data_IF_825057807997
#
_entry.id   IF_825057807997
#
_cell.length_a   1.000
_cell.length_b   1.000
_cell.length_c   1.000
_cell.angle_alpha   90.00
_cell.angle_beta   90.00
_cell.angle_gamma   90.00
#
_symmetry.space_group_name_H-M   'P 1'
#
loop_
_entity.id
_entity.type
_entity.pdbx_description
1 polymer ?
#
# COMPACT_ATOMS: atom_id res chain seq x y z
N UNK A 1 19.00 -14.05 -14.05
CA UNK A 1 18.06 -13.25 -12.63
C UNK A 1 17.63 -12.16 -13.05
N UNK A 2 17.20 -11.54 -13.97
CA UNK A 2 16.10 -10.43 -14.13
C UNK A 2 14.41 -11.48 -13.73
N UNK A 3 14.28 -12.78 -14.13
CA UNK A 3 13.14 -12.98 -14.01
C UNK A 3 12.48 -13.76 -12.73
N UNK A 4 13.53 -13.68 -11.83
CA UNK A 4 13.27 -14.39 -10.81
C UNK A 4 13.23 -12.68 -9.76
N UNK A 5 13.91 -11.30 -10.02
CA UNK A 5 13.59 -10.32 -9.00
C UNK A 5 12.47 -10.02 -9.40
N UNK A 6 12.40 -9.79 -11.20
CA UNK A 6 10.80 -9.28 -10.98
C UNK A 6 9.82 -9.84 -10.25
N UNK A 7 9.89 -11.69 -10.40
CA UNK A 7 8.62 -12.68 -9.32
C UNK A 7 8.39 -11.86 -8.17
N UNK A 8 9.34 -11.81 -7.56
CA UNK A 8 9.71 -10.89 -6.06
C UNK A 8 9.25 -9.73 -5.92
N UNK A 9 9.54 -9.01 -6.88
CA UNK A 9 8.93 -7.70 -6.96
C UNK A 9 7.68 -7.81 -7.14
N UNK A 10 6.71 -8.72 -8.19
CA UNK A 10 5.17 -8.62 -8.32
C UNK A 10 4.86 -9.42 -7.51
N UNK A 11 4.99 -9.97 -6.42
CA UNK A 11 4.47 -11.10 -5.41
C UNK A 11 4.62 -10.13 -4.38
N UNK A 12 5.35 -9.31 -3.89
CA UNK A 12 5.85 -8.52 -3.00
C UNK A 12 4.98 -7.13 -3.15
N UNK A 13 4.70 -6.23 -4.16
CA UNK A 13 3.29 -5.17 -4.56
C UNK A 13 2.04 -6.19 -4.59
N UNK A 14 1.69 -7.51 -5.16
CA UNK A 14 0.86 -7.82 -4.64
C UNK A 14 0.27 -8.31 -3.36
N UNK A 15 0.95 -8.37 -2.46
CA UNK A 15 1.05 -9.08 -0.81
C UNK A 15 0.74 -7.46 -0.21
N UNK A 16 1.37 -6.62 -0.70
CA UNK A 16 0.97 -4.91 0.03
C UNK A 16 -0.26 -4.80 -0.10
N UNK A 17 -0.46 -4.54 -1.43
CA UNK A 17 -1.55 -3.72 -2.51
C UNK A 17 -2.86 -4.78 -1.96
N UNK A 18 -2.69 -5.78 -2.31
CA UNK A 18 -3.96 -6.89 -2.28
C UNK A 18 -4.39 -6.99 -0.95
N UNK A 19 -3.63 -6.98 0.26
CA UNK A 19 -3.91 -7.32 1.54
C UNK A 19 -4.62 -5.52 1.76
N UNK A 20 -4.20 -4.37 1.19
CA UNK A 20 -4.68 -3.31 1.97
C UNK A 20 -5.88 -2.65 1.11
N UNK A 21 -5.97 -3.43 0.01
CA UNK A 21 -7.27 -2.92 -1.24
C UNK A 21 -8.45 -3.79 -0.03
N UNK A 22 -7.93 -5.23 0.30
CA UNK A 22 -9.30 -5.96 1.11
C UNK A 22 -9.34 -5.74 2.35
N UNK A 23 -8.28 -4.96 3.18
CA UNK A 23 -8.60 -4.06 4.25
C UNK A 23 -9.23 -2.94 4.59
N UNK A 24 -8.92 -2.21 3.11
CA UNK A 24 -10.57 -0.79 2.80
C UNK A 24 -11.11 -1.29 2.59
N UNK A 25 -11.61 -1.68 1.70
CA UNK A 25 -12.72 -2.29 0.90
C UNK A 25 -13.91 -3.38 1.65
N UNK A 26 -13.37 -4.24 2.31
CA UNK A 26 -13.68 -5.12 2.59
C UNK A 26 -13.85 -5.28 4.34
N UNK A 27 -12.46 -5.23 4.82
CA UNK A 27 -12.66 -5.83 6.22
C UNK A 27 -13.05 -4.28 6.65
N UNK A 28 -12.36 -3.66 6.93
CA UNK A 28 -13.01 -2.29 7.52
C UNK A 28 -14.76 -1.94 7.71
N UNK A 29 -15.27 -1.71 6.74
CA UNK A 29 -16.81 -1.50 6.86
C UNK A 29 -17.65 -3.19 7.70
N UNK A 30 -17.10 -3.75 7.12
CA UNK A 30 -17.28 -5.38 7.47
C UNK A 30 -17.64 -5.15 9.13
N UNK A 31 -16.52 -4.58 9.93
CA UNK A 31 -17.11 -4.55 11.49
C UNK A 31 -18.40 -3.84 11.80
N UNK A 32 -18.91 -3.11 10.92
CA UNK A 32 -20.13 -2.45 11.18
C UNK A 32 -21.36 -3.56 11.40
N UNK A 33 -21.24 -4.52 11.54
CA UNK A 33 -21.94 -5.65 11.31
C UNK A 33 -22.24 -6.04 12.93
N UNK A 34 -20.51 -6.08 13.93
CA UNK A 34 -20.92 -5.58 15.30
C UNK A 34 -21.93 -4.97 15.77
N UNK A 35 -22.31 -5.26 16.59
CA UNK A 35 -23.17 -4.08 17.73
C UNK A 35 -22.65 -3.50 18.69
N UNK A 36 -21.54 -3.70 18.92
CA UNK A 36 -20.50 -3.13 19.83
C UNK A 36 -19.46 -2.23 19.61
N UNK A 37 -19.50 -0.71 19.35
CA UNK A 37 -18.41 0.06 18.87
C UNK A 37 -16.94 -0.40 19.61
N UNK A 38 -16.76 -1.07 20.66
CA UNK A 38 -15.37 -1.19 21.11
C UNK A 38 -14.86 -2.67 20.86
N UNK A 39 -15.58 -3.55 20.45
CA UNK A 39 -15.83 -4.56 19.71
C UNK A 39 -15.09 -4.70 17.81
N UNK A 40 -15.93 -3.61 17.55
CA UNK A 40 -15.62 -2.82 15.94
C UNK A 40 -13.78 -2.37 16.08
N UNK A 41 -13.89 -1.69 16.64
CA UNK A 41 -12.21 -1.26 17.16
C UNK A 41 -11.19 -2.59 17.27
N UNK A 42 -11.57 -3.11 17.88
CA UNK A 42 -10.67 -4.23 18.87
C UNK A 42 -10.54 -5.05 17.37
N UNK A 43 -11.39 -5.63 16.55
CA UNK A 43 -11.57 -6.25 15.11
C UNK A 43 -10.66 -5.89 13.94
N UNK A 44 -11.15 -4.50 13.93
CA UNK A 44 -10.11 -3.65 13.08
C UNK A 44 -8.26 -3.86 13.19
N UNK A 45 -7.79 -3.19 14.99
CA UNK A 45 -6.75 -3.33 15.66
C UNK A 45 -6.32 -5.00 15.08
N UNK A 46 -6.91 -5.70 15.26
CA UNK A 46 -6.20 -7.24 15.67
C UNK A 46 -5.82 -7.80 13.50
N UNK A 47 -6.86 -7.15 13.21
CA UNK A 47 -6.94 -7.68 11.86
C UNK A 47 -5.77 -6.67 10.92
N UNK A 48 -5.42 -5.97 11.12
CA UNK A 48 -4.11 -5.04 10.55
C UNK A 48 -2.96 -5.05 11.40
N UNK A 49 -3.02 -5.29 12.36
CA UNK A 49 -1.84 -6.13 13.24
C UNK A 49 -1.49 -7.45 12.73
N UNK A 50 -1.95 -8.20 12.43
CA UNK A 50 -2.21 -9.74 11.78
C UNK A 50 -1.24 -9.80 10.30
N UNK A 51 -2.13 -8.60 9.47
CA UNK A 51 -1.61 -7.97 8.36
C UNK A 51 -0.50 -7.61 8.61
N UNK A 52 0.27 -6.18 9.10
CA UNK A 52 1.14 -5.38 8.99
C UNK A 52 3.01 -6.09 8.90
N UNK A 53 2.79 -7.66 9.33
CA UNK A 53 4.21 -7.90 9.10
C UNK A 53 4.27 -8.53 7.81
N UNK A 54 3.42 -8.85 7.32
CA UNK A 54 2.99 -9.12 5.68
C UNK A 54 3.44 -8.12 4.82
N UNK A 55 2.79 -7.09 4.97
CA UNK A 55 2.48 -5.76 4.18
C UNK A 55 3.49 -5.05 4.56
N UNK A 56 4.23 -4.70 5.10
CA UNK A 56 5.73 -4.25 5.54
C UNK A 56 6.74 -5.36 4.69
N UNK A 57 6.82 -6.72 4.80
CA UNK A 57 7.90 -7.64 3.94
C UNK A 57 7.53 -7.54 2.52
N UNK A 58 6.34 -7.74 2.26
CA UNK A 58 5.92 -7.32 0.76
C UNK A 58 6.78 -5.82 0.25
N UNK A 59 5.83 -5.15 1.01
CA UNK A 59 6.59 -3.64 0.24
C UNK A 59 8.15 -3.24 0.58
N UNK A 60 8.73 -4.33 1.25
CA UNK A 60 9.94 -4.18 1.65
C UNK A 60 10.84 -4.57 0.34
N UNK A 61 10.47 -6.02 0.32
CA UNK A 61 10.80 -7.13 -0.76
C UNK A 61 10.37 -5.99 -2.67
N UNK A 62 9.36 -5.31 -2.47
CA UNK A 62 9.37 -4.91 -3.90
C UNK A 62 10.23 -3.42 -3.90
N UNK A 63 10.39 -3.09 -2.61
CA UNK A 63 11.21 -1.79 -3.04
C UNK A 63 12.55 -2.28 -2.87
N UNK A 64 13.40 -3.14 -2.34
CA UNK A 64 14.73 -3.75 -2.82
C UNK A 64 14.96 -4.55 -3.92
N UNK A 65 13.92 -5.20 -4.68
CA UNK A 65 13.82 -5.44 -6.01
C UNK A 65 13.82 -4.33 -7.18
N UNK A 66 12.48 -3.94 -6.97
CA UNK A 66 13.28 -2.17 -7.36
C UNK A 66 13.93 -1.64 -7.63
N UNK A 67 15.00 -1.22 -6.63
CA UNK A 67 16.39 -0.56 -7.22
C UNK A 67 16.82 -1.98 -7.44
N UNK A 68 16.77 -3.47 -7.62
CA UNK A 68 17.85 -3.99 -8.38
C UNK A 68 17.51 -4.07 -9.81
N UNK A 69 16.05 -3.95 -10.39
CA UNK A 69 15.83 -4.15 -11.86
C UNK A 69 16.16 -2.69 -12.22
N UNK A 70 16.13 -1.38 -11.41
CA UNK A 70 16.55 0.11 -12.18
C UNK A 70 18.33 -0.23 -12.26
N UNK A 71 19.01 -0.89 -11.61
CA UNK A 71 20.32 -1.06 -11.93
C UNK A 71 20.89 -1.49 -13.21
N UNK A 72 19.57 -2.19 -13.54
CA UNK A 72 20.05 -2.89 -15.37
C UNK A 72 18.68 -2.64 -15.86
N UNK A 73 18.86 -1.13 -16.90
CA UNK A 73 18.06 -0.42 -17.54
C UNK A 73 18.41 -1.39 -19.19
N UNK A 74 17.89 -1.14 -19.66
CA UNK A 74 17.71 -1.73 -21.02
C UNK A 74 19.53 -0.79 -21.70
N UNK A 75 20.00 -1.16 -22.57
CA UNK A 75 20.96 -0.45 -23.36
C UNK A 75 21.07 0.91 -23.37
N UNK A 76 20.15 1.19 -24.16
CA UNK A 76 19.31 1.93 -24.82
C UNK A 76 17.82 2.47 -24.82
N UNK A 77 17.76 3.05 -23.18
CA UNK A 77 15.93 3.52 -23.11
C UNK A 77 15.94 4.84 -24.14
N UNK A 78 14.24 4.31 -24.09
CA UNK A 78 13.52 5.75 -24.30
C UNK A 78 13.21 6.49 -24.02
N UNK A 79 12.85 7.49 -24.21
CA UNK A 79 12.20 8.92 -23.73
C UNK A 79 11.59 8.35 -22.26
N UNK A 80 10.25 7.56 -23.30
CA UNK A 80 9.28 7.18 -22.67
C UNK A 80 9.30 6.23 -21.54
N UNK A 81 10.78 5.09 -21.73
CA UNK A 81 11.13 4.17 -20.62
C UNK A 81 11.30 5.27 -19.45
N UNK A 82 12.65 5.87 -19.81
CA UNK A 82 12.93 7.29 -18.97
C UNK A 82 12.08 7.80 -18.24
N UNK A 83 11.00 8.35 -18.64
CA UNK A 83 9.04 9.02 -18.38
C UNK A 83 8.82 8.07 -16.95
N UNK A 84 8.48 7.24 -17.76
CA UNK A 84 7.99 6.45 -16.97
C UNK A 84 8.29 5.73 -15.89
N UNK A 85 9.44 5.40 -15.93
CA UNK A 85 10.43 5.05 -14.72
C UNK A 85 10.66 6.12 -13.73
N UNK A 86 10.64 7.06 -14.24
CA UNK A 86 10.40 8.47 -12.80
C UNK A 86 9.14 8.27 -12.45
N UNK A 87 8.00 7.91 -12.47
CA UNK A 87 6.79 8.09 -12.90
C UNK A 87 6.84 6.86 -11.44
N UNK A 88 7.03 6.02 -11.69
CA UNK A 88 7.08 4.65 -11.09
C UNK A 88 8.19 5.05 -9.66
N UNK A 89 8.90 5.90 -9.91
CA UNK A 89 9.84 6.27 -8.59
C UNK A 89 8.81 7.06 -7.63
N UNK A 90 7.85 8.10 -8.30
CA UNK A 90 7.11 8.73 -7.19
C UNK A 90 5.80 7.88 -6.63
N UNK A 91 5.65 6.99 -7.38
CA UNK A 91 4.35 6.13 -7.28
C UNK A 91 5.41 5.51 -5.51
N UNK A 92 6.65 5.05 -5.98
CA UNK A 92 7.09 4.33 -4.92
C UNK A 92 7.10 4.98 -3.44
N UNK A 93 7.35 6.04 -3.32
CA UNK A 93 7.99 7.16 -2.62
C UNK A 93 6.57 6.97 -1.89
N UNK A 94 5.28 7.31 -2.68
CA UNK A 94 4.31 7.83 -2.54
C UNK A 94 3.34 6.52 -1.44
N UNK A 95 4.19 5.51 -1.96
CA UNK A 95 3.17 4.04 -1.28
C UNK A 95 4.46 3.67 -0.09
N UNK A 96 5.07 4.49 0.19
CA UNK A 96 5.85 4.00 1.22
C UNK A 96 5.52 5.20 2.54
N UNK A 97 5.32 6.45 1.68
CA UNK A 97 4.85 7.59 2.34
C UNK A 97 3.49 7.45 3.25
N UNK A 98 2.62 6.78 2.23
CA UNK A 98 0.84 6.57 2.36
C UNK A 98 0.98 5.24 3.38
N UNK A 99 1.53 4.50 3.67
CA UNK A 99 1.96 2.97 4.11
C UNK A 99 2.56 3.34 5.84
N UNK A 100 3.47 4.45 5.75
CA UNK A 100 3.74 4.70 7.18
C UNK A 100 2.79 5.26 8.14
N UNK A 101 2.10 6.40 7.08
CA UNK A 101 1.22 7.41 7.63
C UNK A 101 -0.04 6.47 7.70
N UNK A 102 -0.51 5.46 7.44
CA UNK A 102 -1.75 4.91 7.63
C UNK A 102 -1.11 4.25 8.95
N UNK A 103 -0.14 3.57 9.35
CA UNK A 103 0.18 2.46 10.22
C UNK A 103 0.58 3.75 11.37
N UNK A 104 0.98 4.88 11.49
CA UNK A 104 1.15 5.85 12.70
C UNK A 104 -0.42 6.43 12.85
N UNK A 105 -1.06 6.92 11.73
CA UNK A 105 -2.40 6.98 12.27
C UNK A 105 -3.67 6.17 12.98
N UNK A 106 -3.53 4.43 12.15
CA UNK A 106 -3.62 3.86 12.58
C UNK A 106 -4.12 3.17 13.87
N UNK A 107 -2.67 3.40 14.09
CA UNK A 107 -1.95 3.23 15.86
C UNK A 107 -2.98 4.01 16.66
N UNK A 108 -2.56 5.27 16.26
CA UNK A 108 -3.31 6.58 16.92
C UNK A 108 -4.61 6.48 17.42
N UNK A 109 -5.23 6.07 16.40
CA UNK A 109 -6.87 6.18 16.15
C UNK A 109 -7.56 5.17 17.36
N UNK A 110 -6.77 3.76 17.30
CA UNK A 110 -7.36 2.96 17.90
C UNK A 110 -6.82 2.90 19.42
N UNK A 111 -5.53 3.45 19.43
CA UNK A 111 -5.45 3.65 20.81
C UNK A 111 -5.11 4.59 21.94
N UNK A 112 -6.19 5.03 22.78
CA UNK A 112 -6.55 6.40 23.62
C UNK A 112 -5.86 6.21 25.12
N UNK A 113 -5.97 4.70 24.68
CA UNK A 113 -5.31 4.50 26.27
C UNK A 113 -4.91 3.17 26.75
N UNK A 114 -4.08 2.80 27.28
CA UNK A 114 -3.58 1.64 27.04
C UNK A 114 -4.17 0.10 27.22
N UNK A 115 -5.55 0.16 27.78
CA UNK A 115 -6.21 -1.12 28.05
C UNK A 115 -7.73 -0.67 27.58
N UNK A 116 -8.03 0.12 26.90
CA UNK A 116 -9.01 -0.01 25.66
C UNK A 116 -9.24 0.65 24.59
N UNK A 117 -10.15 -0.42 23.99
CA UNK A 117 -10.39 0.31 22.58
C UNK A 117 -11.20 1.48 22.10
N UNK A 118 -10.48 2.09 20.92
CA UNK A 118 -11.47 3.39 20.95
C UNK A 118 -12.82 3.17 19.94
N UNK A 119 -14.08 2.91 20.66
CA UNK A 119 -15.18 3.01 20.12
C UNK A 119 -14.86 4.00 18.49
N UNK A 120 -15.53 2.80 17.61
CA UNK A 120 -15.73 3.28 16.39
C UNK A 120 -16.46 3.11 15.59
N UNK A 121 -16.96 3.60 14.58
CA UNK A 121 -18.27 3.01 13.44
C UNK A 121 -17.69 2.08 12.69
N UNK A 122 -16.28 2.57 12.20
CA UNK A 122 -15.93 1.54 11.19
C UNK A 122 -14.31 2.06 11.38
N UNK A 123 -13.26 1.66 10.58
CA UNK A 123 -11.65 1.82 10.98
C UNK A 123 -11.29 3.41 10.87
N UNK A 124 -12.34 4.17 9.40
CA UNK A 124 -12.02 5.60 9.11
C UNK A 124 -13.44 6.23 9.39
N UNK A 125 -14.76 5.96 10.35
CA UNK A 125 -15.39 6.51 10.43
C UNK A 125 -15.86 6.47 12.05
N UNK A 126 -15.58 7.82 12.71
CA UNK A 126 -15.61 7.94 14.33
C UNK A 126 -17.21 7.50 14.65
N UNK A 127 -17.81 7.54 15.85
CA UNK A 127 -18.95 7.44 16.47
C UNK A 127 -19.20 8.70 17.18
N UNK A 128 -20.56 8.96 17.84
CA UNK A 128 -20.99 10.20 18.31
C UNK A 128 -20.19 10.19 19.27
N UNK A 129 -19.40 11.40 19.90
CA UNK A 129 -18.87 11.85 20.95
C UNK A 129 -17.14 11.13 21.09
N UNK A 130 -16.66 10.69 19.48
CA UNK A 130 -14.97 10.58 19.20
C UNK A 130 -14.39 11.98 19.87
N UNK A 131 -13.07 11.93 20.36
CA UNK A 131 -12.46 13.33 20.24
C UNK A 131 -12.05 13.67 18.79
N UNK A 132 -12.08 15.26 19.16
CA UNK A 132 -11.40 15.75 17.52
C UNK A 132 -10.00 15.22 17.39
N UNK A 133 -9.28 15.01 17.97
CA UNK A 133 -8.19 14.88 17.72
C UNK A 133 -8.24 12.98 16.93
N UNK A 134 -8.74 12.25 17.93
CA UNK A 134 -9.24 11.00 17.15
C UNK A 134 -9.81 11.18 15.47
N UNK A 135 -10.57 11.99 15.27
CA UNK A 135 -11.59 12.26 14.18
C UNK A 135 -10.64 12.46 13.07
N UNK A 136 -9.65 13.65 13.34
CA UNK A 136 -9.10 14.29 12.63
C UNK A 136 -7.52 12.89 12.23
N UNK A 137 -6.99 11.93 13.09
CA UNK A 137 -6.55 10.78 13.01
C UNK A 137 -7.20 9.91 11.84
N UNK A 138 -8.74 9.51 12.03
CA UNK A 138 -9.29 8.74 11.49
C UNK A 138 -9.52 9.38 9.71
N UNK A 139 -9.68 10.62 9.65
CA UNK A 139 -9.33 11.61 8.34
C UNK A 139 -8.45 11.29 7.73
N UNK A 140 -7.26 11.40 8.33
CA UNK A 140 -5.94 11.38 7.87
C UNK A 140 -5.37 9.47 7.62
N UNK A 141 -5.87 8.38 8.43
CA UNK A 141 -6.10 7.57 7.77
C UNK A 141 -6.72 7.16 6.35
N UNK A 142 -8.10 7.61 6.54
CA UNK A 142 -9.31 7.62 5.44
C UNK A 142 -7.98 7.74 3.98
N UNK A 143 -7.41 9.04 3.99
CA UNK A 143 -6.19 10.02 2.82
C UNK A 143 -5.44 8.80 2.62
N UNK A 144 -4.98 8.56 3.77
CA UNK A 144 -3.57 7.50 3.68
C UNK A 144 -3.92 6.21 2.73
N UNK A 145 -4.75 5.68 3.03
CA UNK A 145 -5.61 4.52 2.80
C UNK A 145 -5.53 4.25 1.62
N UNK A 146 -6.29 5.59 0.88
CA UNK A 146 -6.35 6.11 -0.41
C UNK A 146 -5.18 6.13 -1.23
N UNK A 147 -4.39 6.93 -0.77
CA UNK A 147 -2.85 7.08 -1.28
C UNK A 147 -2.72 5.78 -1.19
N UNK A 148 -2.21 4.63 -0.85
CA UNK A 148 -1.94 3.63 -1.34
C UNK A 148 -2.27 2.86 -2.02
N UNK A 149 -3.64 2.60 -2.05
CA UNK A 149 -4.56 1.84 -3.41
C UNK A 149 -4.02 2.56 -4.34
N UNK A 150 -4.28 4.12 -4.40
CA UNK A 150 -3.92 4.93 -6.03
C UNK A 150 -2.11 4.77 -6.28
N UNK A 151 -1.13 4.49 -5.40
CA UNK A 151 0.10 4.38 -5.98
C UNK A 151 0.58 3.44 -5.93
N UNK A 152 -0.11 2.07 -5.37
CA UNK A 152 -0.17 1.15 -5.80
C UNK A 152 -0.96 0.33 -7.51
N UNK A 153 -1.69 1.15 -7.53
CA UNK A 153 -2.20 1.14 -9.42
C UNK A 153 -0.99 2.03 -9.85
N UNK A 154 -0.99 3.13 -9.21
CA UNK A 154 0.43 3.61 -10.24
C UNK A 154 1.42 2.69 -10.77
N UNK A 155 1.97 1.31 -9.50
CA UNK A 155 3.24 0.63 -9.74
C UNK A 155 2.91 -0.06 -10.49
N UNK A 156 1.88 -0.83 -10.16
CA UNK A 156 1.48 -1.97 -11.25
C UNK A 156 0.97 -1.24 -13.05
N UNK A 157 0.49 -0.52 -13.22
CA UNK A 157 0.71 0.31 -14.49
C UNK A 157 1.64 0.52 -14.86
N UNK A 158 2.61 1.59 -14.49
CA UNK A 158 4.13 1.46 -15.02
C UNK A 158 5.04 0.99 -15.17
N UNK A 159 4.88 -0.13 -14.19
CA UNK A 159 5.61 -1.41 -14.33
C UNK A 159 5.05 -2.53 -15.42
N UNK A 160 3.67 -2.54 -16.10
CA UNK A 160 3.41 -3.17 -17.21
C UNK A 160 4.32 -2.22 -18.04
N UNK A 161 3.94 -1.17 -18.52
CA UNK A 161 4.29 -0.10 -19.64
C UNK A 161 5.55 -0.64 -19.48
N UNK A 162 6.50 -0.46 -18.82
CA UNK A 162 8.04 -0.72 -18.40
C UNK A 162 8.59 -1.94 -18.76
N UNK A 163 7.80 -3.01 -19.25
CA UNK A 163 7.83 -4.30 -19.69
C UNK A 163 7.74 -3.98 -20.94
N UNK A 164 6.59 -4.11 -21.53
CA UNK A 164 6.15 -3.52 -22.81
C UNK A 164 7.42 -3.13 -23.65
N UNK A 165 7.51 -1.76 -22.70
CA UNK A 165 9.17 -1.29 -23.64
C UNK A 165 10.77 -1.69 -23.46
N UNK A 166 10.84 -3.01 -22.43
CA UNK A 166 11.75 -3.36 -22.43
C UNK A 166 11.28 -4.84 -23.66
N UNK A 167 10.40 -5.40 -24.09
CA UNK A 167 9.83 -6.48 -24.62
C UNK A 167 10.03 -5.93 -26.22
N UNK A 168 9.58 -4.44 -26.46
CA UNK A 168 9.83 -3.93 -27.93
C UNK A 168 11.62 -4.09 -28.50
N UNK A 169 12.09 -3.48 -27.77
CA UNK A 169 13.49 -3.06 -27.98
C UNK A 169 14.69 -4.69 -28.04
N UNK A 170 13.92 -6.01 -27.55
CA UNK A 170 14.49 -7.28 -27.60
C UNK A 170 13.97 -7.53 -29.41
N UNK A 171 12.79 -7.54 -29.49
CA UNK A 171 12.54 -8.02 -31.15
C UNK A 171 13.40 -6.71 -32.28
N UNK A 172 14.09 -5.82 -31.66
CA UNK A 172 14.32 -5.12 -32.85
C UNK A 172 15.92 -5.26 -33.00
N UNK A 173 16.55 -5.89 -31.77
CA UNK A 173 17.86 -6.14 -32.07
C UNK A 173 18.09 -7.99 -32.57
N UNK A 174 17.14 -8.12 -33.22
CA UNK A 174 17.11 -9.58 -33.67
C UNK A 174 17.89 -9.33 -35.08
N UNK A 175 17.64 -8.60 -35.99
CA UNK A 175 18.03 -8.09 -37.64
C UNK A 175 19.16 -7.00 -37.35
#
# INVERSE_FOLDING_TARGET
MGSITKAVHDIGLATWFGGTLMGVIAMNPAVEVLDDPEERGKMVDEGWARFQPWAAAGLSAAIVTHVLLRRNPPRKPSDTYKNVARVQDLFLVGAVVSSVAAMALGEYAVHQEPEAYTPIESATTPTEGTPEETEAAQGGLTVASWGQLLTGIGLFVTGAVLAAEKEKKSQFQVF
#
